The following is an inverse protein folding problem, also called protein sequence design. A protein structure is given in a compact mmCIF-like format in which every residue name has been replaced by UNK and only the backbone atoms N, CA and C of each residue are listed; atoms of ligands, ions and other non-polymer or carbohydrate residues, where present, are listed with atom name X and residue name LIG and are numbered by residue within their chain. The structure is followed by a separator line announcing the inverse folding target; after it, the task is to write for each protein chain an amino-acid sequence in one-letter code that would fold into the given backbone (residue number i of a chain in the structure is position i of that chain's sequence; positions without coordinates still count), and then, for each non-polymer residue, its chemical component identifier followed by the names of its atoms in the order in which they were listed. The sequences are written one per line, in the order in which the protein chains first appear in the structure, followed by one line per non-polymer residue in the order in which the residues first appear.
data_IF_282880303862
#
_entry.id   IF_282880303862
#
_cell.length_a   1.000
_cell.length_b   1.000
_cell.length_c   1.000
_cell.angle_alpha   90.00
_cell.angle_beta   90.00
_cell.angle_gamma   90.00
#
_symmetry.space_group_name_H-M   'P 1'
#
loop_
_entity.id
_entity.type
_entity.pdbx_description
1 polymer ?
#
# COMPACT_ATOMS: atom_id res chain seq x y z
N UNK A 1 -3.53 -1.11 -17.78
CA UNK A 1 -2.50 -2.29 -16.54
C UNK A 1 -3.41 -1.52 -15.40
N UNK A 2 -3.25 -2.95 -14.69
CA UNK A 2 -3.32 -2.74 -13.19
C UNK A 2 -2.21 -3.25 -12.79
N UNK A 3 -1.77 -2.59 -11.48
CA UNK A 3 -0.10 -2.88 -10.65
C UNK A 3 -1.04 -3.69 -9.69
N UNK A 4 -0.24 -4.68 -9.36
CA UNK A 4 -0.69 -6.04 -8.33
C UNK A 4 0.24 -6.25 -7.39
N UNK A 5 0.15 -6.61 -6.59
CA UNK A 5 1.56 -7.11 -5.73
C UNK A 5 1.28 -8.40 -6.28
N UNK A 6 2.71 -8.42 -6.43
CA UNK A 6 3.09 -10.11 -6.87
C UNK A 6 3.23 -11.01 -5.72
N UNK A 7 3.89 -10.71 -4.64
CA UNK A 7 4.58 -11.32 -3.53
C UNK A 7 3.87 -10.76 -1.85
N UNK A 8 2.93 -10.83 -1.41
CA UNK A 8 2.89 -10.09 0.08
C UNK A 8 3.89 -11.19 0.91
N UNK A 9 4.80 -10.51 1.36
CA UNK A 9 5.62 -11.21 2.79
C UNK A 9 4.48 -11.15 4.10
N UNK A 10 5.07 -11.50 5.54
CA UNK A 10 3.78 -11.74 6.19
C UNK A 10 4.10 -10.43 6.99
N UNK A 11 4.00 -9.13 6.26
CA UNK A 11 3.68 -7.89 6.67
C UNK A 11 3.21 -7.17 7.16
N UNK A 12 3.03 -6.50 8.44
CA UNK A 12 1.62 -5.97 8.60
C UNK A 12 1.16 -5.12 8.38
N UNK A 13 -0.13 -4.60 8.55
CA UNK A 13 -1.19 -4.18 7.75
C UNK A 13 -0.76 -2.19 7.96
N UNK A 14 -0.80 -1.48 7.38
CA UNK A 14 -0.60 0.18 7.47
C UNK A 14 -2.10 0.65 6.89
N UNK A 15 -2.72 1.51 7.73
CA UNK A 15 -3.72 2.23 7.56
C UNK A 15 -2.81 4.12 7.37
N UNK A 16 -3.49 4.91 7.00
CA UNK A 16 -2.38 5.87 6.29
C UNK A 16 -3.76 7.06 5.67
N UNK A 17 -3.83 8.23 5.90
CA UNK A 17 -4.45 9.26 5.12
C UNK A 17 -4.00 9.71 4.10
N UNK A 18 -4.22 10.17 2.97
CA UNK A 18 -3.17 10.78 1.66
C UNK A 18 -4.56 12.06 0.81
N UNK A 19 -4.22 13.14 1.05
CA UNK A 19 -4.94 14.43 1.16
C UNK A 19 -6.68 14.23 1.44
N UNK A 20 -6.42 13.52 2.50
CA UNK A 20 -7.67 13.50 3.46
C UNK A 20 -8.74 11.95 3.17
N UNK A 21 -7.65 10.81 2.45
CA UNK A 21 -8.19 9.89 1.73
C UNK A 21 -7.79 8.79 2.83
N UNK A 22 -8.66 8.48 2.93
CA UNK A 22 -8.21 6.92 3.71
C UNK A 22 -7.55 5.81 2.97
N UNK A 23 -6.05 5.32 3.06
CA UNK A 23 -5.34 4.30 2.34
C UNK A 23 -4.92 3.28 3.09
N UNK A 24 -4.81 1.80 2.50
CA UNK A 24 -4.23 1.20 3.62
C UNK A 24 -3.17 0.37 2.64
N UNK A 25 -2.17 -0.19 3.25
CA UNK A 25 -0.69 -0.43 2.67
C UNK A 25 -0.39 -1.63 3.47
N UNK A 26 1.01 -2.09 3.35
CA UNK A 26 1.76 -2.83 4.29
C UNK A 26 3.34 -2.30 4.80
N UNK A 27 3.57 -2.68 5.76
CA UNK A 27 5.00 -2.09 6.28
C UNK A 27 6.26 -2.21 5.29
N UNK A 28 6.71 -1.30 4.59
CA UNK A 28 7.98 -1.17 3.65
C UNK A 28 7.58 -1.32 2.56
N UNK A 29 6.11 -0.52 2.00
CA UNK A 29 6.01 0.10 0.74
C UNK A 29 6.32 1.08 0.52
N UNK A 30 6.78 1.49 -0.61
CA UNK A 30 6.69 3.12 -0.70
C UNK A 30 5.73 3.78 -0.86
N UNK A 31 5.41 4.86 -0.70
CA UNK A 31 4.16 5.99 -1.15
C UNK A 31 3.79 5.81 -2.15
N UNK A 32 4.67 5.19 -3.46
CA UNK A 32 4.18 5.34 -5.38
C UNK A 32 3.49 3.94 -5.12
N UNK A 33 4.20 2.51 -3.94
CA UNK A 33 3.29 1.33 -4.34
C UNK A 33 2.21 1.33 -3.94
N UNK A 34 1.84 1.97 -2.15
CA UNK A 34 0.75 1.98 -1.52
C UNK A 34 -0.41 2.62 -2.50
N UNK A 35 0.29 3.28 -2.80
CA UNK A 35 -1.11 4.33 -3.99
C UNK A 35 -1.73 3.49 -4.76
N UNK A 36 -0.76 2.56 -5.73
CA UNK A 36 -1.12 1.92 -6.91
C UNK A 36 -1.11 0.58 -6.88
N UNK A 37 -1.39 -0.23 -5.59
CA UNK A 37 -1.44 -1.39 -5.73
C UNK A 37 -2.89 -1.86 -5.16
#
# INVERSE_FOLDING_TARGET
MTLVRLLDQDRPGLEFSLDGTPLQALAGDTLLTAILA
#
